data_IF_383071782257
#
_entry.id   IF_383071782257
#
_cell.length_a   1.000
_cell.length_b   1.000
_cell.length_c   1.000
_cell.angle_alpha   90.00
_cell.angle_beta   90.00
_cell.angle_gamma   90.00
#
_symmetry.space_group_name_H-M   'P 1'
#
loop_
_entity.id
_entity.type
_entity.pdbx_description
1 polymer ?
#
# COMPACT_ATOMS: atom_id res chain seq x y z
N UNK A 1 45.31 -72.82 6.45
CA UNK A 1 44.00 -72.54 6.74
C UNK A 1 43.75 -72.18 8.14
N UNK A 2 43.55 -71.34 8.12
CA UNK A 2 43.20 -70.02 9.32
C UNK A 2 42.85 -68.67 8.89
N UNK A 3 41.72 -68.15 8.62
CA UNK A 3 41.39 -66.82 8.14
C UNK A 3 41.52 -66.42 8.84
N UNK A 4 41.95 -65.36 9.44
CA UNK A 4 41.75 -64.29 10.66
C UNK A 4 40.92 -63.09 10.07
N UNK A 5 39.91 -62.67 10.77
CA UNK A 5 38.97 -62.37 10.09
C UNK A 5 38.93 -60.24 10.50
N UNK A 6 38.40 -59.83 9.38
CA UNK A 6 38.60 -58.18 8.73
C UNK A 6 38.17 -57.21 9.75
N UNK A 7 37.85 -57.57 10.89
CA UNK A 7 37.01 -56.67 12.16
C UNK A 7 37.96 -55.44 13.14
N UNK A 8 39.22 -55.98 12.88
CA UNK A 8 39.98 -54.97 14.06
C UNK A 8 41.21 -53.98 13.06
N UNK A 9 41.29 -53.71 11.92
CA UNK A 9 42.25 -52.91 11.11
C UNK A 9 40.66 -51.84 10.60
N UNK A 10 39.74 -51.62 11.34
CA UNK A 10 39.13 -50.65 11.24
C UNK A 10 38.48 -49.43 12.13
N UNK A 11 39.67 -49.69 13.35
CA UNK A 11 39.14 -49.14 14.88
C UNK A 11 40.35 -47.81 15.02
N UNK A 12 41.76 -47.78 13.88
CA UNK A 12 42.74 -46.92 13.82
C UNK A 12 43.18 -45.76 13.32
N UNK A 13 42.14 -46.07 11.94
CA UNK A 13 41.79 -45.08 10.88
C UNK A 13 40.54 -43.82 11.06
N UNK A 14 39.89 -43.84 12.42
CA UNK A 14 38.89 -42.77 12.62
C UNK A 14 39.20 -41.89 13.69
N UNK A 15 40.15 -41.87 14.34
CA UNK A 15 40.48 -40.60 15.22
C UNK A 15 41.54 -39.86 14.60
N UNK A 16 42.02 -38.93 13.63
CA UNK A 16 42.74 -38.54 13.16
C UNK A 16 41.96 -37.68 11.84
N UNK A 17 40.68 -37.44 11.56
CA UNK A 17 40.47 -36.37 11.08
C UNK A 17 39.38 -35.66 11.92
N UNK A 18 39.51 -35.45 13.16
CA UNK A 18 38.75 -34.84 13.94
C UNK A 18 39.48 -33.26 14.70
N UNK A 19 40.65 -32.94 13.97
CA UNK A 19 40.63 -31.56 14.64
C UNK A 19 41.21 -30.98 13.29
N UNK A 20 40.26 -30.02 12.86
CA UNK A 20 40.41 -29.09 11.99
C UNK A 20 39.32 -28.32 11.49
N UNK A 21 38.51 -27.88 12.15
CA UNK A 21 37.43 -27.27 11.80
C UNK A 21 37.83 -25.36 12.87
N UNK A 22 38.77 -25.23 12.95
CA UNK A 22 38.85 -23.78 13.96
C UNK A 22 38.93 -23.10 12.78
N UNK A 23 37.68 -21.44 12.77
CA UNK A 23 38.31 -20.71 11.78
C UNK A 23 37.09 -21.14 10.51
N UNK A 24 35.65 -20.46 10.11
CA UNK A 24 35.10 -19.61 9.85
C UNK A 24 35.10 -18.72 10.42
N UNK A 25 35.20 -17.52 10.25
CA UNK A 25 34.87 -16.23 10.92
C UNK A 25 33.61 -15.81 11.10
N UNK A 26 32.77 -15.37 11.69
CA UNK A 26 31.54 -14.80 12.33
C UNK A 26 32.33 -13.46 11.71
N UNK A 27 32.00 -12.92 10.58
CA UNK A 27 31.78 -11.49 10.44
C UNK A 27 30.68 -10.94 10.94
N UNK A 28 30.17 -10.78 11.76
CA UNK A 28 29.10 -9.79 11.89
C UNK A 28 29.49 -8.47 11.01
N UNK A 29 29.01 -9.29 9.84
CA UNK A 29 28.64 -7.95 9.18
C UNK A 29 27.53 -7.11 9.96
N UNK A 30 28.27 -6.49 11.12
CA UNK A 30 27.26 -4.96 11.26
C UNK A 30 27.22 -4.50 9.70
N UNK A 31 26.36 -4.58 8.97
CA UNK A 31 25.61 -3.63 8.29
C UNK A 31 25.13 -2.66 9.28
N UNK A 32 26.20 -1.62 9.01
CA UNK A 32 25.29 -0.16 9.59
C UNK A 32 24.73 0.14 8.28
N UNK A 33 23.50 -0.22 8.36
CA UNK A 33 22.64 0.37 7.55
C UNK A 33 22.08 1.97 7.72
N UNK A 34 22.92 2.23 6.59
CA UNK A 34 23.28 3.84 6.97
C UNK A 34 21.47 4.07 6.06
N UNK A 35 20.62 4.13 6.94
CA UNK A 35 19.76 4.84 7.18
C UNK A 35 19.98 6.63 6.91
N UNK A 36 19.91 6.81 4.79
CA UNK A 36 19.83 7.84 4.34
C UNK A 36 19.27 8.73 5.68
N UNK A 37 19.35 9.95 6.47
CA UNK A 37 18.17 10.78 6.85
C UNK A 37 18.53 11.93 6.55
N UNK A 38 17.13 12.54 5.89
CA UNK A 38 17.48 13.88 5.60
C UNK A 38 15.90 14.04 5.40
N UNK A 39 15.90 15.57 5.19
CA UNK A 39 14.32 16.46 5.58
C UNK A 39 13.44 15.77 4.10
N UNK A 40 13.96 15.24 3.03
CA UNK A 40 13.09 14.54 2.36
C UNK A 40 13.33 12.78 1.95
N UNK A 41 13.87 11.77 2.75
CA UNK A 41 13.90 11.03 2.98
C UNK A 41 13.00 10.19 3.74
N UNK A 42 11.85 9.82 2.99
CA UNK A 42 10.64 8.78 3.79
C UNK A 42 11.01 7.74 3.90
N UNK A 43 11.16 6.87 5.40
CA UNK A 43 11.43 5.68 6.01
C UNK A 43 10.46 4.85 5.41
N UNK A 44 10.90 3.20 4.94
CA UNK A 44 9.48 2.56 4.79
C UNK A 44 10.64 1.17 5.16
N UNK A 45 9.37 0.06 5.65
CA UNK A 45 9.75 -1.08 6.20
C UNK A 45 9.13 -2.72 5.48
N UNK A 46 10.14 -3.67 5.21
CA UNK A 46 9.75 -4.78 4.62
C UNK A 46 9.44 -5.42 5.40
N UNK A 47 7.80 -6.12 6.03
CA UNK A 47 7.22 -6.88 7.00
C UNK A 47 6.09 -7.17 6.21
N UNK A 48 5.22 -8.13 7.56
CA UNK A 48 3.83 -8.72 6.76
C UNK A 48 2.54 -8.00 6.90
N UNK A 49 2.78 -6.56 7.40
CA UNK A 49 1.55 -5.61 7.27
C UNK A 49 1.02 -5.75 8.34
N UNK A 50 -0.29 -4.66 8.97
CA UNK A 50 -0.80 -5.01 9.97
C UNK A 50 -0.87 -6.04 10.64
N UNK A 51 -1.19 -7.29 10.13
CA UNK A 51 -2.02 -8.20 10.49
C UNK A 51 -1.25 -9.67 10.48
N UNK A 52 0.61 -9.38 9.89
CA UNK A 52 1.52 -10.30 9.80
C UNK A 52 1.78 -11.06 8.41
N UNK A 53 0.65 -11.26 8.03
CA UNK A 53 0.05 -11.47 6.61
C UNK A 53 0.50 -11.36 4.85
N UNK A 54 1.18 -10.46 4.90
CA UNK A 54 1.58 -9.62 3.57
C UNK A 54 2.91 -10.19 3.47
N UNK A 55 2.76 -10.66 2.06
CA UNK A 55 4.49 -11.12 1.93
C UNK A 55 4.75 -9.95 0.80
N UNK A 56 6.23 -10.15 1.19
CA UNK A 56 7.39 -8.60 1.09
C UNK A 56 6.46 -7.82 1.32
N UNK A 57 5.84 -7.45 2.06
CA UNK A 57 5.02 -5.55 1.85
C UNK A 57 5.63 -5.02 2.18
N UNK A 58 6.24 -3.79 1.26
CA UNK A 58 7.00 -2.18 1.68
C UNK A 58 5.96 -1.15 2.32
N UNK A 59 6.10 -1.06 3.61
CA UNK A 59 5.33 -0.41 3.84
C UNK A 59 5.91 1.23 4.41
N UNK A 60 5.17 1.92 4.18
CA UNK A 60 5.40 4.08 5.33
C UNK A 60 4.56 4.15 5.87
N UNK A 61 4.34 5.15 6.81
CA UNK A 61 3.57 5.76 7.59
C UNK A 61 3.53 7.32 6.92
N UNK A 62 1.97 7.84 7.02
CA UNK A 62 1.60 9.04 6.37
C UNK A 62 0.84 9.74 6.92
N UNK A 63 1.65 11.09 7.08
CA UNK A 63 0.40 11.81 7.86
C UNK A 63 -0.12 12.92 6.89
N UNK A 64 -1.76 13.05 7.37
CA UNK A 64 -3.15 13.16 6.92
C UNK A 64 -3.37 14.45 7.69
N UNK A 65 -3.93 15.36 7.39
CA UNK A 65 -4.40 16.73 8.49
C UNK A 65 -5.40 16.93 7.87
N UNK A 66 -6.44 17.60 8.31
CA UNK A 66 -7.67 18.40 7.97
C UNK A 66 -7.05 19.85 6.85
N UNK A 67 -7.10 20.14 5.92
CA UNK A 67 -7.06 21.09 5.08
C UNK A 67 -6.80 22.37 5.59
N UNK A 68 -5.06 22.90 5.97
CA UNK A 68 -4.97 24.31 6.33
C UNK A 68 -4.74 24.30 7.49
N UNK A 69 -4.65 23.28 8.58
CA UNK A 69 -4.83 23.08 9.68
C UNK A 69 -3.72 22.18 10.38
N UNK A 70 -3.31 22.29 11.70
CA UNK A 70 -2.82 21.74 12.56
C UNK A 70 -2.96 19.99 13.11
N UNK A 71 -4.56 19.64 13.09
CA UNK A 71 -5.37 18.45 12.75
C UNK A 71 -5.23 17.41 12.09
N UNK A 72 -4.32 16.59 12.75
CA UNK A 72 -3.16 15.29 12.03
C UNK A 72 -3.34 14.21 12.78
N UNK A 73 -3.65 13.48 11.77
CA UNK A 73 -2.94 12.07 12.45
C UNK A 73 -1.93 11.28 11.26
N UNK A 74 -1.12 10.17 11.99
CA UNK A 74 -0.27 9.63 11.17
C UNK A 74 -1.27 8.23 11.19
N UNK A 75 -1.39 7.53 9.50
CA UNK A 75 -1.37 6.44 9.52
C UNK A 75 -0.02 5.19 9.28
N UNK A 76 -0.43 4.21 10.08
CA UNK A 76 0.87 3.19 10.14
C UNK A 76 0.34 2.49 8.81
N UNK A 77 1.62 1.63 8.47
CA UNK A 77 1.57 0.65 7.33
C UNK A 77 0.88 1.13 6.11
N UNK A 78 1.06 1.50 5.76
CA UNK A 78 0.68 2.22 4.38
C UNK A 78 1.11 2.02 3.33
N UNK A 79 0.94 0.49 2.62
CA UNK A 79 1.36 0.01 1.38
C UNK A 79 1.82 1.15 0.53
N UNK A 80 3.03 1.13 -0.17
CA UNK A 80 4.24 1.67 -1.06
C UNK A 80 3.73 0.64 -2.22
N UNK A 81 2.66 1.44 -3.41
CA UNK A 81 2.57 0.61 -4.47
C UNK A 81 3.33 1.70 -5.60
N UNK A 82 4.32 0.64 -6.64
CA UNK A 82 4.61 1.39 -7.82
C UNK A 82 3.47 1.11 -8.59
N UNK A 83 2.20 0.22 -8.88
CA UNK A 83 1.49 -0.15 -9.70
C UNK A 83 0.40 0.88 -9.55
N UNK A 84 0.00 1.78 -9.09
CA UNK A 84 -1.00 2.61 -8.68
C UNK A 84 -0.55 4.00 -8.41
N UNK A 85 -1.05 4.95 -8.17
CA UNK A 85 -1.44 6.49 -8.24
C UNK A 85 -1.79 7.12 -6.93
N UNK A 86 -1.19 7.96 -6.48
CA UNK A 86 -2.26 9.17 -5.61
C UNK A 86 -2.18 8.00 -4.16
N UNK A 87 -2.93 8.50 -3.29
CA UNK A 87 -3.09 8.07 -1.80
C UNK A 87 -4.19 7.69 -1.33
N UNK A 88 -4.68 6.24 -1.05
CA UNK A 88 -5.68 6.03 -1.05
C UNK A 88 -5.49 5.42 0.71
N UNK A 89 -6.78 5.60 1.83
CA UNK A 89 -6.93 4.83 2.73
C UNK A 89 -7.99 4.65 3.16
N UNK A 90 -8.13 3.13 4.30
CA UNK A 90 -8.86 2.58 4.71
C UNK A 90 -9.81 4.13 5.51
N UNK A 91 -11.17 3.73 5.71
CA UNK A 91 -12.02 4.68 6.55
C UNK A 91 -12.09 4.35 8.52
N UNK A 92 -11.75 2.79 8.47
CA UNK A 92 -11.28 2.42 9.17
C UNK A 92 -10.11 2.93 10.26
N UNK A 93 -8.86 3.48 9.45
CA UNK A 93 -7.82 3.94 9.70
C UNK A 93 -7.82 5.03 9.86
N UNK A 94 -8.68 5.96 9.45
CA UNK A 94 -9.14 7.87 9.06
C UNK A 94 -9.84 7.94 10.44
N UNK A 95 -9.56 8.88 11.36
CA UNK A 95 -10.24 9.92 12.26
C UNK A 95 -10.02 10.59 12.42
N UNK A 96 -9.36 11.59 11.57
CA UNK A 96 -9.45 13.10 11.32
C UNK A 96 -10.41 13.49 9.93
N UNK A 97 -11.25 14.38 10.33
CA UNK A 97 -12.51 14.51 9.46
C UNK A 97 -11.87 15.45 8.58
N UNK A 98 -12.08 14.68 7.31
CA UNK A 98 -11.73 15.26 6.06
C UNK A 98 -13.14 15.73 5.23
N UNK A 99 -12.93 17.31 4.56
CA UNK A 99 -13.75 17.54 2.93
C UNK A 99 -14.05 16.56 2.52
N UNK A 100 -15.59 16.51 2.03
CA UNK A 100 -16.07 15.62 0.82
C UNK A 100 -15.13 16.24 -0.63
N UNK A 101 -15.01 15.89 -1.21
CA UNK A 101 -14.36 17.00 -3.02
C UNK A 101 -16.05 16.19 -3.51
N UNK A 102 -16.43 17.80 -4.08
CA UNK A 102 -17.16 17.70 -4.67
C UNK A 102 -16.91 17.98 -6.65
N UNK A 103 -17.74 17.23 -7.54
CA UNK A 103 -17.58 18.26 -8.62
C UNK A 103 -17.89 19.01 -9.16
N UNK A 104 -18.04 19.84 -10.02
CA UNK A 104 -18.47 21.96 -10.36
C UNK A 104 -19.67 21.31 -10.17
N UNK A 105 -20.86 20.29 -9.81
CA UNK A 105 -21.96 20.56 -10.40
C UNK A 105 -22.37 20.44 -8.62
N UNK A 106 -21.41 20.43 -7.54
CA UNK A 106 -21.83 20.13 -6.49
C UNK A 106 -21.95 18.66 -5.77
N UNK A 107 -21.70 17.42 -6.52
CA UNK A 107 -22.25 16.18 -6.61
C UNK A 107 -20.90 15.73 -5.68
N UNK A 108 -21.03 14.89 -4.87
CA UNK A 108 -19.88 13.74 -3.84
C UNK A 108 -19.36 13.15 -5.34
N UNK A 109 -17.68 13.43 -5.17
CA UNK A 109 -16.67 12.52 -5.81
C UNK A 109 -16.88 10.95 -5.27
N UNK A 110 -16.94 10.09 -5.72
CA UNK A 110 -15.97 8.96 -5.32
C UNK A 110 -15.30 8.11 -6.39
N UNK A 111 -14.36 7.39 -5.91
CA UNK A 111 -13.46 6.96 -7.18
C UNK A 111 -13.89 5.10 -6.56
N UNK A 112 -13.55 4.73 -7.68
CA UNK A 112 -13.58 3.38 -7.83
C UNK A 112 -11.42 2.64 -8.57
N UNK A 113 -10.88 2.78 -7.35
CA UNK A 113 -9.70 2.46 -8.08
C UNK A 113 -9.73 0.97 -8.46
N UNK A 114 -9.55 0.72 -9.28
CA UNK A 114 -9.63 -0.99 -10.61
C UNK A 114 -8.09 -1.34 -10.40
N UNK A 115 -8.03 -2.64 -9.92
CA UNK A 115 -6.46 -3.19 -9.47
C UNK A 115 -6.49 -4.47 -10.48
N UNK A 116 -5.65 -5.59 -10.95
CA UNK A 116 -5.77 -6.42 -11.83
C UNK A 116 -6.90 -7.25 -11.65
N UNK A 117 -6.90 -7.75 -10.11
CA UNK A 117 -8.14 -8.38 -9.83
C UNK A 117 -8.91 -7.99 -8.70
N UNK A 118 -8.75 -6.81 -8.52
CA UNK A 118 -9.69 -6.52 -6.86
C UNK A 118 -9.53 -4.84 -7.28
N UNK A 119 -10.58 -4.42 -6.32
CA UNK A 119 -11.39 -2.95 -6.28
C UNK A 119 -11.47 -2.19 -5.14
N UNK A 120 -11.47 -0.92 -4.90
CA UNK A 120 -11.53 -0.32 -3.97
C UNK A 120 -12.60 0.76 -4.48
N UNK A 121 -13.92 1.02 -3.40
CA UNK A 121 -14.69 2.34 -4.07
C UNK A 121 -14.61 3.35 -2.61
N UNK A 122 -14.87 4.03 -2.28
CA UNK A 122 -15.55 5.21 -1.37
C UNK A 122 -15.35 6.76 -2.28
N UNK A 123 -15.56 7.47 -1.13
CA UNK A 123 -15.29 8.90 -1.79
C UNK A 123 -13.97 9.43 -1.84
N UNK A 124 -13.87 10.67 -2.37
CA UNK A 124 -12.46 11.30 -2.69
C UNK A 124 -13.17 12.10 -1.88
N UNK A 125 -11.46 12.62 -0.46
CA UNK A 125 -11.92 13.90 0.26
C UNK A 125 -10.36 14.81 0.09
N UNK A 126 -10.79 15.74 0.66
CA UNK A 126 -9.37 16.69 -0.11
C UNK A 126 -8.75 16.55 1.91
N UNK A 127 -7.01 16.68 1.85
CA UNK A 127 -6.22 16.24 2.48
C UNK A 127 -4.92 17.36 2.50
N UNK A 128 -4.40 17.69 3.51
CA UNK A 128 -2.77 17.91 3.32
C UNK A 128 -2.43 16.72 3.75
N UNK A 129 -1.32 16.57 3.04
CA UNK A 129 -0.68 15.20 3.27
C UNK A 129 1.32 15.24 3.34
N UNK A 130 1.74 14.46 4.13
CA UNK A 130 2.74 15.16 5.01
C UNK A 130 3.99 13.80 4.79
N UNK A 131 5.02 13.85 4.26
CA UNK A 131 5.66 12.69 4.13
C UNK A 131 7.15 13.43 4.58
N UNK A 132 7.92 12.39 5.40
CA UNK A 132 8.95 13.23 5.83
C UNK A 132 8.68 15.04 6.40
N UNK A 133 10.13 15.33 5.47
CA UNK A 133 9.48 16.69 5.35
C UNK A 133 9.12 17.41 4.31
N UNK A 134 8.64 16.42 3.37
CA UNK A 134 7.66 17.33 2.06
C UNK A 134 6.14 17.29 3.07
N UNK A 135 5.11 18.31 2.23
CA UNK A 135 4.37 18.22 2.63
C UNK A 135 3.03 18.69 1.04
N UNK A 136 2.11 18.29 0.44
CA UNK A 136 0.95 18.78 -0.08
C UNK A 136 0.07 18.91 0.36
N UNK A 137 -0.39 20.02 0.20
CA UNK A 137 -1.72 20.91 0.59
C UNK A 137 -3.13 20.54 -0.25
N UNK A 138 -3.91 20.11 0.36
CA UNK A 138 -5.17 20.18 -0.23
C UNK A 138 -5.43 19.40 -1.66
N UNK A 139 -5.02 18.15 -1.28
CA UNK A 139 -4.74 17.60 -2.10
C UNK A 139 -6.01 16.73 -2.34
N UNK A 140 -6.33 15.64 -3.86
CA UNK A 140 -7.38 14.66 -3.13
C UNK A 140 -7.08 13.44 -3.14
N UNK A 141 -7.28 12.61 -1.61
CA UNK A 141 -7.64 11.43 -1.74
C UNK A 141 -8.46 10.46 -1.57
N UNK A 142 -8.58 9.01 -1.80
CA UNK A 142 -9.54 8.22 -1.50
C UNK A 142 -9.84 7.74 -0.53
N UNK A 143 -10.94 7.86 0.48
CA UNK A 143 -11.40 7.10 1.64
C UNK A 143 -12.19 5.87 1.06
N UNK A 144 -11.87 4.61 1.43
CA UNK A 144 -11.89 3.20 0.77
C UNK A 144 -12.72 2.94 2.30
N UNK A 145 -13.62 2.42 1.56
CA UNK A 145 -15.15 1.50 2.56
C UNK A 145 -15.48 2.51 3.75
N UNK A 146 -16.15 3.74 3.51
CA UNK A 146 -16.51 4.49 4.28
C UNK A 146 -18.08 4.21 4.11
N UNK A 147 -18.79 3.92 5.00
CA UNK A 147 -20.17 3.59 5.23
C UNK A 147 -20.99 4.62 4.17
N UNK A 148 -21.30 5.97 4.51
CA UNK A 148 -21.55 7.40 3.94
C UNK A 148 -21.83 6.66 2.35
N UNK A 149 -20.97 5.68 1.74
CA UNK A 149 -20.49 5.60 0.12
C UNK A 149 -20.53 3.97 -0.38
N UNK A 150 -21.91 3.51 1.05
CA UNK A 150 -21.97 2.00 0.85
C UNK A 150 -22.54 1.44 -0.33
N UNK A 151 -23.41 2.00 -1.37
CA UNK A 151 -23.78 2.12 -2.56
C UNK A 151 -22.92 2.07 -3.68
N UNK A 152 -22.15 0.75 -4.11
CA UNK A 152 -20.74 0.54 -4.92
C UNK A 152 -21.85 0.67 -6.44
N UNK A 153 -21.51 1.26 -7.79
CA UNK A 153 -21.98 0.79 -9.25
C UNK A 153 -21.33 -0.80 -9.61
N UNK A 154 -22.36 -1.21 -10.28
CA UNK A 154 -21.94 -2.36 -10.71
C UNK A 154 -21.02 -2.09 -11.67
N UNK A 155 -20.74 -1.23 -12.57
CA UNK A 155 -19.69 -0.56 -13.20
C UNK A 155 -18.16 -0.80 -12.66
N UNK A 156 -18.34 -0.96 -10.88
CA UNK A 156 -16.86 -0.63 -10.11
C UNK A 156 -16.89 -2.07 -9.86
N UNK A 157 -18.20 -2.80 -8.94
CA UNK A 157 -18.15 -3.80 -8.60
C UNK A 157 -17.83 -5.28 -9.35
N UNK A 158 -18.09 -5.25 -10.35
CA UNK A 158 -18.11 -6.24 -11.77
C UNK A 158 -16.53 -6.36 -11.85
N UNK A 159 -15.29 -5.39 -11.35
CA UNK A 159 -14.31 -5.66 -11.82
C UNK A 159 -13.19 -6.52 -10.76
N UNK A 160 -13.39 -6.78 -9.95
CA UNK A 160 -12.56 -7.86 -9.13
C UNK A 160 -13.09 -7.79 -7.31
N UNK A 161 -12.43 -8.70 -6.61
CA UNK A 161 -13.01 -8.45 -5.46
C UNK A 161 -12.71 -7.23 -4.69
N UNK A 162 -13.75 -7.18 -3.46
CA UNK A 162 -13.43 -5.85 -2.92
C UNK A 162 -12.20 -5.73 -1.50
N UNK A 163 -11.50 -4.62 -2.11
CA UNK A 163 -10.34 -4.26 -0.59
C UNK A 163 -10.85 -3.38 0.34
N UNK A 164 -11.96 -3.46 0.99
CA UNK A 164 -12.70 -2.08 1.91
C UNK A 164 -12.02 -2.46 3.35
N UNK A 165 -11.68 -3.17 3.84
CA UNK A 165 -11.64 -3.78 4.85
C UNK A 165 -9.87 -4.20 5.36
N UNK A 166 -9.10 -3.83 6.76
CA UNK A 166 -7.60 -4.11 6.93
C UNK A 166 -7.95 -5.75 6.41
N UNK A 167 -8.47 -7.18 6.64
CA UNK A 167 -8.40 -8.49 6.36
C UNK A 167 -8.26 -8.62 5.41
N UNK A 168 -9.11 -7.46 3.95
CA UNK A 168 -9.17 -8.01 2.86
C UNK A 168 -7.44 -7.41 1.73
N UNK A 169 -7.82 -6.27 2.31
CA UNK A 169 -6.50 -5.25 1.95
C UNK A 169 -5.03 -5.61 2.77
N UNK A 170 -4.74 -5.95 3.65
CA UNK A 170 -3.89 -6.18 4.59
C UNK A 170 -2.70 -5.04 4.72
N UNK A 171 -3.28 -3.81 4.54
CA UNK A 171 -2.53 -2.42 4.91
C UNK A 171 -3.60 -1.53 5.19
N UNK A 172 -3.13 -0.17 6.00
CA UNK A 172 -4.36 0.74 6.50
C UNK A 172 -4.51 1.61 5.43
N UNK A 173 -4.05 1.57 4.01
CA UNK A 173 -3.80 2.08 2.93
C UNK A 173 -2.77 1.87 1.88
N UNK A 174 -2.95 2.61 0.68
CA UNK A 174 -1.92 2.01 0.11
C UNK A 174 -1.75 3.71 -0.65
N UNK A 175 -0.40 3.69 -0.74
CA UNK A 175 0.47 5.17 -1.43
C UNK A 175 1.18 4.64 -2.92
N UNK A 176 0.66 5.20 -3.83
CA UNK A 176 0.62 5.05 -5.29
C UNK A 176 1.63 5.42 -5.56
N UNK A 177 2.88 5.32 -5.71
CA UNK A 177 4.02 6.56 -6.67
C UNK A 177 4.69 6.17 -7.93
N UNK A 178 3.36 5.84 -8.67
CA UNK A 178 3.57 6.32 -10.14
C UNK A 178 3.57 7.29 -10.57
N UNK A 179 3.77 7.92 -11.81
CA UNK A 179 4.06 9.30 -12.79
C UNK A 179 2.91 10.23 -12.67
N UNK A 180 1.68 9.31 -13.18
CA UNK A 180 0.41 10.23 -13.39
C UNK A 180 -0.28 10.85 -12.28
N UNK A 181 -1.01 11.72 -12.99
CA UNK A 181 -1.93 12.56 -11.89
C UNK A 181 -3.18 12.15 -11.59
N UNK A 182 -3.78 11.18 -12.56
CA UNK A 182 -4.81 10.71 -11.91
C UNK A 182 -5.08 9.01 -12.60
N UNK A 183 -5.44 8.00 -12.18
CA UNK A 183 -4.95 7.07 -11.67
C UNK A 183 -5.56 6.12 -13.42
N UNK A 184 -5.71 6.51 -14.36
CA UNK A 184 -5.98 6.35 -15.61
C UNK A 184 -5.17 7.29 -16.59
N UNK A 185 -4.69 8.39 -16.17
CA UNK A 185 -4.09 9.16 -17.20
C UNK A 185 -5.11 9.98 -17.96
N UNK A 186 -4.78 10.42 -19.07
CA UNK A 186 -5.72 11.06 -19.99
C UNK A 186 -6.86 10.57 -20.09
N UNK A 187 -7.09 9.19 -20.08
CA UNK A 187 -8.26 8.03 -20.15
C UNK A 187 -9.28 8.62 -19.09
N UNK A 188 -9.02 9.32 -17.91
CA UNK A 188 -9.82 9.88 -17.18
C UNK A 188 -10.14 11.17 -17.16
N UNK A 189 -9.63 12.07 -18.31
CA UNK A 189 -10.39 13.20 -18.52
C UNK A 189 -11.22 13.20 -19.86
N UNK A 190 -11.45 11.93 -20.40
CA UNK A 190 -12.77 11.59 -21.06
C UNK A 190 -14.06 11.09 -20.74
N UNK A 191 -14.97 11.26 -21.62
CA UNK A 191 -16.46 10.91 -21.23
C UNK A 191 -16.45 9.79 -22.47
N UNK A 192 -17.65 8.62 -22.06
CA UNK A 192 -17.81 8.35 -22.82
C UNK A 192 -17.18 6.57 -22.70
N UNK A 193 -17.27 5.64 -23.86
CA UNK A 193 -16.17 4.35 -23.76
C UNK A 193 -14.85 4.39 -23.73
N UNK A 194 -13.72 5.56 -23.63
CA UNK A 194 -12.37 5.88 -23.55
C UNK A 194 -12.44 6.08 -21.90
N UNK A 195 -13.11 6.33 -21.42
CA UNK A 195 -12.97 6.75 -19.48
C UNK A 195 -13.33 4.90 -19.25
N UNK A 196 -12.16 4.61 -18.12
CA UNK A 196 -12.46 2.94 -17.85
C UNK A 196 -13.57 3.16 -16.67
N UNK A 197 -13.95 4.41 -15.98
CA UNK A 197 -15.05 4.50 -14.68
C UNK A 197 -14.00 4.50 -13.67
N UNK A 198 -13.66 5.24 -13.34
CA UNK A 198 -12.57 5.17 -12.37
C UNK A 198 -13.01 6.42 -11.59
N UNK A 199 -13.98 7.60 -11.64
CA UNK A 199 -14.14 8.69 -11.15
C UNK A 199 -15.83 8.61 -11.34
N UNK A 200 -16.26 8.26 -10.19
CA UNK A 200 -18.00 8.91 -9.90
C UNK A 200 -18.71 10.35 -9.87
N UNK A 201 -19.27 10.92 -10.19
CA UNK A 201 -20.22 11.83 -9.41
C UNK A 201 -21.34 10.90 -8.61
N UNK A 202 -21.81 11.30 -7.24
CA UNK A 202 -22.84 10.41 -6.28
C UNK A 202 -23.78 11.06 -6.26
N UNK A 203 -24.97 11.72 -6.86
CA UNK A 203 -25.49 12.69 -5.62
C UNK A 203 -26.95 11.08 -5.18
N UNK A 204 -27.43 11.67 -4.70
CA UNK A 204 -28.32 10.90 -3.43
C UNK A 204 -28.90 9.92 -3.73
N UNK A 205 -29.06 9.44 -5.21
CA UNK A 205 -29.81 8.06 -5.85
C UNK A 205 -29.26 7.42 -6.82
N UNK A 206 -28.25 8.13 -7.33
CA UNK A 206 -27.26 6.77 -8.10
C UNK A 206 -25.77 7.22 -8.38
N UNK A 207 -24.67 6.52 -8.38
CA UNK A 207 -23.75 7.35 -8.67
C UNK A 207 -23.13 7.26 -10.24
N UNK A 208 -22.75 8.37 -10.85
CA UNK A 208 -22.80 7.92 -12.40
C UNK A 208 -20.84 8.11 -12.49
N UNK A 209 -20.65 7.27 -14.01
CA UNK A 209 -18.82 7.58 -14.25
C UNK A 209 -18.78 9.30 -14.82
N UNK A 210 -17.83 10.12 -14.28
CA UNK A 210 -17.71 11.11 -14.76
C UNK A 210 -16.09 11.66 -15.60
N UNK A 211 -16.40 12.21 -16.09
CA UNK A 211 -14.79 12.71 -16.37
C UNK A 211 -13.78 13.50 -15.37
N UNK A 212 -12.78 13.26 -14.84
CA UNK A 212 -11.92 14.37 -13.57
C UNK A 212 -10.88 14.58 -14.98
N UNK A 213 -10.51 15.69 -15.01
CA UNK A 213 -9.86 16.49 -15.71
C UNK A 213 -8.25 16.47 -14.30
N UNK A 214 -7.40 16.22 -14.79
CA UNK A 214 -5.91 16.82 -13.43
C UNK A 214 -6.01 17.96 -13.32
#
# INVERSE_FOLDING_TARGET
MHFASSRELRIMLALAYAALWSSCGGSSHSSTSSSSSGGNVQAVSVNGGPNGNYANGVFTNVTICAPGSSTCQTINNVLVDTGSFGLRVLASALTVSLPQQNDATGNPVAECAQFVLSTMWGPVKTADVKLAGEAASSIPIQVIGDSAFSMVPASCSSHGKPQQTLGALGANGILGIGFFIQDCGNACAVSGAGNPGVYYACPTSACQIIAQPG
#
